data_IF_996510564591
#
_entry.id   IF_996510564591
#
_cell.length_a   1.000
_cell.length_b   1.000
_cell.length_c   1.000
_cell.angle_alpha   90.00
_cell.angle_beta   90.00
_cell.angle_gamma   90.00
#
_symmetry.space_group_name_H-M   'P 1'
#
loop_
_entity.id
_entity.type
_entity.pdbx_description
1 polymer ?
#
# COMPACT_ATOMS: atom_id res chain seq x y z
N UNK A 1 1.59 -28.41 10.58
CA UNK A 1 0.56 -27.10 10.59
C UNK A 1 1.18 -25.92 10.37
N UNK A 2 1.18 -24.77 9.23
CA UNK A 2 1.84 -23.73 9.31
C UNK A 2 1.59 -22.77 8.00
N UNK A 3 0.43 -21.85 8.46
CA UNK A 3 -0.10 -20.99 7.24
C UNK A 3 0.54 -19.86 7.83
N UNK A 4 2.12 -20.42 7.08
CA UNK A 4 2.85 -18.78 6.84
C UNK A 4 2.10 -18.37 5.58
N UNK A 5 0.87 -17.64 5.25
CA UNK A 5 0.32 -16.38 4.61
C UNK A 5 0.72 -15.09 6.02
N UNK A 6 1.62 -14.53 5.25
CA UNK A 6 2.19 -13.31 5.13
C UNK A 6 0.92 -12.56 5.86
N UNK A 7 0.69 -10.91 6.45
CA UNK A 7 -0.28 -10.54 6.46
C UNK A 7 -0.72 -10.09 4.71
N UNK A 8 0.25 -9.22 4.04
CA UNK A 8 0.01 -8.94 2.86
C UNK A 8 -1.03 -9.37 1.53
N UNK A 9 -1.26 -10.75 1.54
CA UNK A 9 -2.62 -11.74 0.82
C UNK A 9 -4.02 -11.42 1.64
N UNK A 10 -3.91 -11.01 2.70
CA UNK A 10 -5.05 -10.61 3.50
C UNK A 10 -5.89 -8.74 3.15
N UNK A 11 -5.01 -8.10 2.64
CA UNK A 11 -5.34 -6.77 2.59
C UNK A 11 -6.05 -6.50 1.91
N UNK A 12 -6.27 -6.96 0.17
CA UNK A 12 -7.62 -6.70 -0.54
C UNK A 12 -8.65 -7.06 0.07
N UNK A 13 -8.81 -8.51 0.61
CA UNK A 13 -10.20 -8.90 1.47
C UNK A 13 -10.69 -7.73 2.50
N UNK A 14 -9.97 -7.07 3.40
CA UNK A 14 -10.10 -6.32 4.17
C UNK A 14 -10.89 -5.39 3.40
N UNK A 15 -9.99 -4.64 2.32
CA UNK A 15 -10.80 -3.56 1.35
C UNK A 15 -11.83 -3.88 1.43
N UNK A 16 -12.30 -4.65 0.65
CA UNK A 16 -13.65 -5.69 0.01
C UNK A 16 -14.48 -5.50 1.15
N UNK A 17 -14.24 -5.13 2.38
CA UNK A 17 -15.13 -4.77 3.80
C UNK A 17 -16.33 -3.47 3.57
N UNK A 18 -15.10 -2.44 3.17
CA UNK A 18 -15.45 -0.85 2.83
C UNK A 18 -16.41 -0.71 1.69
N UNK A 19 -17.53 -0.34 1.52
CA UNK A 19 -18.72 -0.19 0.59
C UNK A 19 -18.00 0.94 -0.45
N UNK A 20 -17.72 0.48 -2.18
CA UNK A 20 -17.18 1.23 -2.81
C UNK A 20 -17.72 2.93 -2.63
N UNK A 21 -19.00 3.26 -2.17
CA UNK A 21 -19.46 4.69 -1.83
C UNK A 21 -18.83 4.86 -0.92
N UNK A 22 -18.00 4.38 0.10
CA UNK A 22 -16.81 5.23 1.01
C UNK A 22 -15.99 5.55 0.58
N UNK A 23 -15.57 7.02 0.81
CA UNK A 23 -14.37 7.66 0.52
C UNK A 23 -13.62 7.00 2.01
N UNK A 24 -12.13 6.81 1.21
CA UNK A 24 -11.07 6.78 2.32
C UNK A 24 -10.02 7.71 2.02
N UNK A 25 -10.11 8.96 3.09
CA UNK A 25 -9.18 9.87 2.97
C UNK A 25 -7.38 9.37 3.08
N UNK A 26 -7.24 8.42 4.17
CA UNK A 26 -6.17 7.62 4.36
C UNK A 26 -6.16 6.35 5.08
N UNK A 27 -4.95 5.65 4.39
CA UNK A 27 -4.96 4.23 5.14
C UNK A 27 -3.73 4.26 6.23
N UNK A 28 -3.48 4.01 7.51
CA UNK A 28 -2.81 3.63 7.99
C UNK A 28 -2.34 2.08 8.34
N UNK A 29 -1.24 1.88 7.56
CA UNK A 29 -0.76 0.56 7.66
C UNK A 29 0.23 -0.04 8.38
N UNK A 30 0.76 -0.79 9.05
CA UNK A 30 1.80 -1.56 9.33
C UNK A 30 3.40 -1.85 8.28
N UNK A 31 3.96 -1.60 8.56
CA UNK A 31 5.33 -1.65 7.93
C UNK A 31 5.40 -3.51 7.00
N UNK A 32 4.76 -4.08 7.48
CA UNK A 32 4.40 -5.25 6.59
C UNK A 32 3.72 -4.91 5.08
N UNK A 33 3.09 -3.97 5.26
CA UNK A 33 2.14 -3.66 3.90
C UNK A 33 3.18 -2.35 2.94
N UNK A 34 4.03 -2.84 3.51
CA UNK A 34 4.87 -1.25 2.57
C UNK A 34 5.59 -2.32 1.53
N UNK A 35 4.04 -2.85 0.56
CA UNK A 35 4.12 -3.64 -0.44
C UNK A 35 3.72 -2.68 -1.88
N UNK A 36 4.23 -2.81 -3.68
CA UNK A 36 3.46 -2.14 -4.13
C UNK A 36 2.22 -2.68 -4.24
N UNK A 37 1.74 -3.90 -4.37
CA UNK A 37 0.73 -4.63 -4.33
C UNK A 37 -0.53 -4.05 -2.87
N UNK A 38 0.12 -3.44 -1.91
CA UNK A 38 -0.81 -2.67 -1.11
C UNK A 38 -1.01 -1.42 -1.68
N UNK A 39 -0.07 -0.84 -1.92
CA UNK A 39 0.09 0.76 -2.63
C UNK A 39 -0.73 1.06 -3.98
N UNK A 40 -0.79 0.22 -4.63
CA UNK A 40 -1.83 0.32 -6.10
C UNK A 40 -3.07 0.15 -5.72
N UNK A 41 -3.75 -0.74 -4.57
CA UNK A 41 -5.11 -1.35 -4.10
C UNK A 41 -5.39 -0.12 -3.20
N UNK A 42 -4.42 0.58 -2.46
CA UNK A 42 -4.75 2.32 -1.76
C UNK A 42 -4.93 2.93 -2.72
N UNK A 43 -4.61 3.34 -3.78
CA UNK A 43 -4.41 4.08 -4.66
C UNK A 43 -5.46 4.00 -5.34
N UNK A 44 -5.98 2.68 -5.90
CA UNK A 44 -7.59 2.34 -6.67
C UNK A 44 -8.47 2.93 -5.82
N UNK A 45 -8.83 3.45 -4.65
CA UNK A 45 -9.18 4.37 -3.71
C UNK A 45 -9.44 5.50 -3.68
N UNK A 46 -8.33 5.91 -4.30
CA UNK A 46 -7.92 7.40 -4.03
C UNK A 46 -7.55 7.67 -2.67
N UNK A 47 -7.01 6.69 -1.79
CA UNK A 47 -6.53 6.76 -0.33
C UNK A 47 -4.97 6.95 -0.54
N UNK A 48 -5.00 7.87 0.42
CA UNK A 48 -3.34 7.77 0.92
C UNK A 48 -2.79 6.34 1.83
N UNK A 49 -2.03 6.33 0.94
CA UNK A 49 -0.97 5.04 2.20
C UNK A 49 -0.14 5.43 3.29
N UNK A 50 -0.27 5.82 4.57
CA UNK A 50 0.67 6.21 5.62
C UNK A 50 1.06 4.63 6.38
N UNK A 51 2.44 4.54 6.17
CA UNK A 51 3.05 3.55 7.07
C UNK A 51 3.77 4.15 8.10
N UNK A 52 4.20 4.43 9.35
CA UNK A 52 5.20 4.97 9.94
C UNK A 52 6.34 4.60 9.75
N UNK A 53 7.42 5.02 10.34
CA UNK A 53 8.71 5.17 9.55
C UNK A 53 9.31 4.29 10.82
N UNK A 54 9.81 2.90 9.91
CA UNK A 54 10.41 1.90 10.35
C UNK A 54 11.83 2.06 10.40
N UNK A 55 12.92 1.65 11.40
CA UNK A 55 14.19 1.45 11.38
C UNK A 55 14.38 0.26 10.18
N UNK A 56 15.50 1.16 9.15
CA UNK A 56 16.27 0.51 8.14
C UNK A 56 15.03 0.66 7.05
N UNK A 57 13.69 0.68 6.98
CA UNK A 57 13.12 1.16 5.71
C UNK A 57 14.25 2.26 4.60
N UNK A 58 14.26 1.18 3.69
CA UNK A 58 14.42 1.91 2.03
C UNK A 58 13.96 2.60 1.67
N UNK A 59 13.86 3.95 1.43
CA UNK A 59 12.85 4.71 0.59
C UNK A 59 12.68 3.65 -0.99
N UNK A 60 11.98 3.17 -1.51
CA UNK A 60 11.98 2.79 -3.23
C UNK A 60 12.79 3.44 -3.40
N UNK A 61 13.59 3.05 -4.75
CA UNK A 61 14.35 3.69 -6.12
C UNK A 61 12.92 4.18 -6.74
N UNK A 62 12.90 5.63 -6.82
CA UNK A 62 12.17 6.28 -8.06
C UNK A 62 11.95 5.81 -9.06
N UNK A 63 11.40 5.21 -10.21
CA UNK A 63 11.51 5.04 -11.38
C UNK A 63 11.55 6.18 -11.85
N UNK A 64 12.79 6.77 -11.86
CA UNK A 64 13.36 8.11 -12.67
C UNK A 64 12.34 7.77 -14.26
N UNK A 65 11.14 8.47 -14.26
CA UNK A 65 10.51 8.57 -15.75
C UNK A 65 11.57 9.29 -16.22
N UNK A 66 12.28 9.12 -17.56
CA UNK A 66 12.94 10.26 -18.15
C UNK A 66 12.20 11.04 -18.45
N UNK A 67 13.27 12.11 -17.78
CA UNK A 67 12.91 13.51 -18.55
C UNK A 67 12.92 13.90 -19.43
N UNK A 68 11.36 14.33 -20.30
CA UNK A 68 11.30 14.70 -21.75
C UNK A 68 11.79 16.59 -21.74
N UNK A 69 12.99 15.92 -22.67
CA UNK A 69 13.88 16.98 -22.76
C UNK A 69 12.89 17.75 -23.75
N UNK A 70 12.16 19.41 -23.22
CA UNK A 70 12.09 20.35 -24.30
C UNK A 70 13.08 21.02 -24.75
#
# INVERSE_FOLDING_TARGET
MGSNIGDAPVLPKLRDQVPPDQEIGRVIVDGAYDTRECHDAIAARNAAAVSPPRKNAKPWKPTSLPTSTV
#
